data_IF_256280509869
#
_entry.id   IF_256280509869
#
_cell.length_a   1.000
_cell.length_b   1.000
_cell.length_c   1.000
_cell.angle_alpha   90.00
_cell.angle_beta   90.00
_cell.angle_gamma   90.00
#
_symmetry.space_group_name_H-M   'P 1'
#
loop_
_entity.id
_entity.type
_entity.pdbx_description
1 polymer ?
#
# COMPACT_ATOMS: atom_id res chain seq x y z
N UNK A 1 6.58 9.00 -12.94
CA UNK A 1 7.66 9.71 -11.78
C UNK A 1 7.08 9.76 -10.73
N UNK A 2 8.51 9.10 -9.43
CA UNK A 2 7.58 8.64 -8.03
C UNK A 2 7.69 9.84 -7.49
N UNK A 3 6.13 10.42 -6.94
CA UNK A 3 5.54 10.93 -6.07
C UNK A 3 5.80 10.97 -4.54
N UNK A 4 4.96 11.62 -4.21
CA UNK A 4 5.43 11.73 -2.41
C UNK A 4 4.38 10.51 -1.85
N UNK A 5 3.02 10.48 -2.70
CA UNK A 5 2.51 9.23 -2.43
C UNK A 5 2.93 7.66 -2.66
N UNK A 6 3.87 8.20 -3.68
CA UNK A 6 4.32 6.39 -3.56
C UNK A 6 5.51 6.03 -2.76
N UNK A 7 6.63 7.14 -2.19
CA UNK A 7 7.21 7.02 -1.47
C UNK A 7 6.61 6.60 0.33
N UNK A 8 5.60 7.49 0.34
CA UNK A 8 4.49 7.33 1.71
C UNK A 8 4.31 5.71 2.03
N UNK A 9 3.74 5.03 0.58
CA UNK A 9 3.31 3.94 0.68
C UNK A 9 4.75 2.86 0.70
N UNK A 10 5.91 3.25 -0.42
CA UNK A 10 6.86 2.57 0.04
C UNK A 10 7.19 2.32 1.66
N UNK A 11 7.56 3.31 1.97
CA UNK A 11 7.71 3.39 3.39
C UNK A 11 6.93 2.68 4.31
N UNK A 12 5.34 2.92 4.22
CA UNK A 12 4.62 2.22 5.16
C UNK A 12 4.17 0.18 5.16
N UNK A 13 4.82 0.76 3.58
CA UNK A 13 4.86 -1.46 3.16
C UNK A 13 6.37 -2.09 3.77
N UNK A 14 7.29 -0.77 3.93
CA UNK A 14 8.32 -1.44 4.44
C UNK A 14 8.44 -1.69 5.82
N UNK A 15 7.74 -0.52 6.58
CA UNK A 15 7.08 -0.81 7.90
C UNK A 15 6.24 -1.71 8.64
N UNK A 16 5.38 -2.51 8.11
CA UNK A 16 4.71 -3.71 7.84
C UNK A 16 5.46 -4.78 7.39
N UNK A 17 6.91 -4.75 7.13
CA UNK A 17 7.25 -6.16 6.45
C UNK A 17 7.86 -6.53 5.30
N UNK A 18 7.06 -5.56 3.93
CA UNK A 18 7.17 -6.11 3.18
C UNK A 18 5.72 -6.40 2.50
N UNK A 19 6.15 -6.09 0.97
CA UNK A 19 4.74 -6.06 -0.06
C UNK A 19 3.75 -7.71 0.36
N UNK A 20 3.75 -8.67 0.93
CA UNK A 20 3.27 -9.49 1.06
C UNK A 20 2.30 -9.39 2.62
N UNK A 21 3.14 -8.93 3.52
CA UNK A 21 2.55 -8.37 4.72
C UNK A 21 1.34 -7.37 4.35
N UNK A 22 1.88 -6.26 3.54
CA UNK A 22 0.93 -5.22 3.49
C UNK A 22 -0.25 -5.62 2.74
N UNK A 23 0.10 -6.75 1.71
CA UNK A 23 -1.11 -7.17 0.85
C UNK A 23 -2.46 -8.02 2.01
N UNK A 24 -2.12 -8.57 2.62
CA UNK A 24 -2.42 -9.28 4.34
C UNK A 24 -3.06 -8.02 5.13
N UNK A 25 -2.60 -7.35 5.54
CA UNK A 25 -3.15 -6.35 6.06
C UNK A 25 -4.66 -5.17 5.85
N UNK A 26 -3.87 -4.95 4.72
CA UNK A 26 -4.88 -4.75 3.65
C UNK A 26 -6.04 -5.38 3.45
N UNK A 27 -6.19 -6.77 3.00
CA UNK A 27 -6.88 -8.07 3.27
C UNK A 27 -8.17 -7.86 4.33
N UNK A 28 -7.32 -7.88 5.52
CA UNK A 28 -8.16 -7.98 7.19
C UNK A 28 -9.29 -6.53 7.31
N UNK A 29 -8.35 -5.70 6.79
CA UNK A 29 -9.02 -4.03 6.88
C UNK A 29 -10.36 -4.30 5.76
N UNK A 30 -10.16 -4.36 4.61
CA UNK A 30 -10.66 -3.97 3.73
C UNK A 30 -11.41 -5.05 3.00
N UNK A 31 -11.21 -6.62 3.28
CA UNK A 31 -11.86 -7.69 2.76
C UNK A 31 -11.51 -7.86 1.62
N UNK A 32 -10.73 -7.31 0.78
CA UNK A 32 -10.14 -6.99 -0.57
C UNK A 32 -9.12 -6.26 -0.95
N UNK A 33 -7.87 -7.10 -1.36
CA UNK A 33 -6.64 -6.99 -1.53
C UNK A 33 -6.22 -6.20 -3.04
N UNK A 34 -5.63 -5.20 -3.07
CA UNK A 34 -4.84 -5.35 -4.28
C UNK A 34 -3.62 -6.20 -4.83
N UNK A 35 -3.50 -6.47 -5.35
CA UNK A 35 -2.48 -8.04 -6.01
C UNK A 35 -1.07 -7.71 -5.63
N UNK A 36 -0.45 -8.64 -5.52
CA UNK A 36 1.07 -7.93 -4.70
C UNK A 36 1.80 -7.06 -6.26
N UNK A 37 1.53 -7.44 -7.21
CA UNK A 37 1.85 -6.52 -8.94
C UNK A 37 1.28 -4.91 -8.64
N UNK A 38 0.17 -4.75 -7.83
CA UNK A 38 -0.33 -3.72 -7.95
C UNK A 38 0.53 -2.89 -6.97
N UNK A 39 0.66 -3.69 -6.00
CA UNK A 39 1.36 -2.89 -5.08
C UNK A 39 2.91 -2.64 -4.84
N UNK A 40 3.71 -3.62 -5.47
CA UNK A 40 5.01 -3.10 -6.34
C UNK A 40 5.17 -2.46 -7.44
N UNK A 41 3.67 -2.47 -8.23
CA UNK A 41 3.49 -1.15 -9.35
C UNK A 41 3.79 0.45 -8.84
N UNK A 42 2.79 0.20 -7.28
CA UNK A 42 2.55 1.31 -6.78
C UNK A 42 3.89 2.10 -6.22
N UNK A 43 4.48 1.28 -5.60
CA UNK A 43 6.03 1.36 -4.59
C UNK A 43 6.91 2.52 -5.86
N UNK A 44 6.87 1.32 -7.20
CA UNK A 44 7.86 1.71 -8.35
C UNK A 44 7.39 3.15 -8.99
N UNK A 45 6.32 3.79 -8.56
CA UNK A 45 5.93 5.18 -9.20
C UNK A 45 4.46 4.93 -10.26
N UNK A 46 4.23 3.70 -10.50
CA UNK A 46 2.67 3.14 -11.21
C UNK A 46 1.74 3.38 -10.42
N UNK A 47 0.42 2.99 -10.86
CA UNK A 47 -0.77 3.39 -10.41
C UNK A 47 -1.27 4.78 -10.58
N UNK A 48 -2.79 5.19 -9.86
CA UNK A 48 -3.33 6.35 -10.19
C UNK A 48 -2.76 6.75 -8.68
N UNK A 49 -2.99 8.24 -8.68
CA UNK A 49 -3.06 8.85 -6.87
C UNK A 49 -3.99 8.31 -5.85
N UNK A 50 -5.43 8.38 -6.98
CA UNK A 50 -6.96 7.19 -6.15
C UNK A 50 -6.04 6.06 -5.51
N UNK A 51 -5.96 4.98 -6.33
CA UNK A 51 -5.18 3.76 -5.90
C UNK A 51 -3.99 4.01 -4.99
N UNK A 52 -3.01 4.84 -5.13
CA UNK A 52 -2.10 4.99 -3.94
C UNK A 52 -2.52 5.45 -2.52
N UNK A 53 -3.27 6.41 -2.95
CA UNK A 53 -3.66 6.81 -1.36
C UNK A 53 -4.81 5.63 -1.10
N UNK A 54 -5.55 5.46 -1.52
CA UNK A 54 -6.55 4.32 -0.83
C UNK A 54 -5.25 3.20 -0.39
N UNK A 55 -4.56 2.85 -1.11
CA UNK A 55 -3.40 1.55 0.14
C UNK A 55 -2.67 2.00 1.21
N UNK A 56 -2.13 3.11 1.28
CA UNK A 56 -2.04 4.19 2.50
C UNK A 56 -2.78 4.35 3.39
N UNK A 57 -4.33 4.75 3.18
CA UNK A 57 -5.14 4.54 3.96
C UNK A 57 -5.38 3.63 4.71
N UNK A 58 -5.60 2.37 4.15
CA UNK A 58 -5.90 1.24 4.08
C UNK A 58 -5.28 0.72 4.94
N UNK A 59 -3.49 0.73 4.62
CA UNK A 59 -2.40 0.51 6.17
C UNK A 59 -2.41 1.36 6.66
N UNK A 60 -2.21 2.85 7.12
CA UNK A 60 -2.86 3.29 8.29
C UNK A 60 -3.69 2.58 9.12
N UNK A 61 -5.37 2.44 8.68
CA UNK A 61 -5.56 2.05 9.51
C UNK A 61 -5.35 0.44 10.44
N UNK A 62 -4.45 -0.73 9.56
CA UNK A 62 -3.95 -1.30 9.98
C UNK A 62 -2.84 -1.16 11.38
N UNK A 63 -2.09 -0.12 11.18
CA UNK A 63 -1.51 0.36 12.48
C UNK A 63 -1.95 1.23 13.27
N UNK A 64 -3.66 1.30 13.40
CA UNK A 64 -4.12 2.16 14.53
C UNK A 64 -4.90 1.21 14.94
N UNK A 65 -4.48 -0.03 15.20
CA UNK A 65 -5.43 -1.21 15.97
C UNK A 65 -4.36 -2.10 16.52
#
# INVERSE_FOLDING_TARGET
>A
MINEKNKQLAALVAQVGGVRKAAEQIKSVRGATPSKSAIDRAIKGGGTDYNVQCMIDDLLKTQTN
#
